data_IF_808108526253
#
_entry.id   IF_808108526253
#
_cell.length_a   1.000
_cell.length_b   1.000
_cell.length_c   1.000
_cell.angle_alpha   90.00
_cell.angle_beta   90.00
_cell.angle_gamma   90.00
#
_symmetry.space_group_name_H-M   'P 1'
#
loop_
_entity.id
_entity.type
_entity.pdbx_description
1 polymer ?
#
# COMPACT_ATOMS: atom_id res chain seq x y z
N UNK A 1 14.21 43.46 -43.98
CA UNK A 1 14.88 42.28 -43.30
C UNK A 1 14.42 42.78 -41.63
N UNK A 2 13.53 41.61 -40.96
CA UNK A 2 13.31 42.12 -39.70
C UNK A 2 13.10 40.46 -39.45
N UNK A 3 13.88 39.81 -38.79
CA UNK A 3 14.55 38.82 -37.66
C UNK A 3 13.73 38.77 -37.09
N UNK A 4 12.47 38.68 -36.68
CA UNK A 4 11.57 37.97 -35.59
C UNK A 4 12.06 37.73 -34.90
N UNK A 5 13.15 37.61 -33.60
CA UNK A 5 13.45 36.74 -32.36
C UNK A 5 12.46 36.79 -32.02
N UNK A 6 11.68 35.43 -32.03
CA UNK A 6 10.12 35.04 -31.67
C UNK A 6 11.39 34.07 -30.92
N UNK A 7 11.69 33.94 -29.40
CA UNK A 7 12.27 33.29 -28.21
C UNK A 7 10.85 32.99 -28.35
N UNK A 8 10.16 32.06 -28.30
CA UNK A 8 9.06 30.67 -27.76
C UNK A 8 10.01 29.96 -27.00
N UNK A 9 9.41 29.72 -25.78
CA UNK A 9 10.26 29.20 -24.02
C UNK A 9 9.84 27.43 -24.69
N UNK A 10 10.63 26.97 -25.88
CA UNK A 10 10.94 25.87 -25.86
C UNK A 10 11.35 25.36 -24.73
N UNK A 11 10.79 24.36 -24.64
CA UNK A 11 11.70 23.06 -23.75
C UNK A 11 13.57 23.08 -24.28
N UNK A 12 14.71 23.42 -23.42
CA UNK A 12 15.84 23.84 -23.84
C UNK A 12 16.55 22.67 -24.29
N UNK A 13 15.93 21.82 -24.45
CA UNK A 13 16.35 20.44 -24.95
C UNK A 13 15.83 20.03 -26.65
N UNK A 14 15.37 21.14 -26.80
CA UNK A 14 14.80 20.64 -28.37
C UNK A 14 15.42 22.35 -29.11
N UNK A 15 16.11 21.58 -30.07
CA UNK A 15 16.91 22.48 -31.73
C UNK A 15 15.96 22.64 -32.58
N UNK A 16 15.30 23.68 -33.00
CA UNK A 16 14.78 23.48 -34.14
C UNK A 16 16.00 24.22 -35.27
N UNK A 17 16.08 23.24 -36.40
CA UNK A 17 16.76 23.95 -37.22
C UNK A 17 16.21 24.65 -38.54
N UNK A 18 14.70 24.10 -38.38
CA UNK A 18 14.21 24.71 -40.27
C UNK A 18 12.17 24.54 -39.38
N UNK A 19 12.02 25.92 -39.03
CA UNK A 19 10.42 26.42 -39.15
C UNK A 19 9.20 25.94 -39.61
N UNK A 20 9.27 25.94 -40.92
CA UNK A 20 8.82 25.52 -42.52
C UNK A 20 8.35 24.04 -42.26
N UNK A 21 9.26 22.89 -42.01
CA UNK A 21 9.45 21.88 -41.54
C UNK A 21 8.49 21.62 -40.59
N UNK A 22 8.92 22.27 -39.51
CA UNK A 22 8.02 22.10 -38.40
C UNK A 22 5.84 22.63 -38.12
N UNK A 23 6.28 23.55 -39.17
CA UNK A 23 4.91 23.94 -39.33
C UNK A 23 3.72 22.98 -40.58
N UNK A 24 5.49 22.34 -41.14
CA UNK A 24 4.26 21.34 -42.05
C UNK A 24 4.47 19.88 -40.88
N UNK A 25 5.05 19.79 -39.88
CA UNK A 25 4.59 18.28 -39.15
C UNK A 25 3.23 18.82 -38.23
N UNK A 26 3.29 19.86 -37.72
CA UNK A 26 1.95 20.56 -37.08
C UNK A 26 1.77 19.36 -36.23
N UNK A 27 0.72 19.44 -35.77
CA UNK A 27 -0.06 18.07 -35.07
C UNK A 27 0.06 16.61 -35.03
N UNK A 28 0.63 16.25 -36.23
CA UNK A 28 1.39 14.78 -36.35
C UNK A 28 2.34 14.70 -35.71
N UNK A 29 3.20 15.29 -34.96
CA UNK A 29 4.21 14.93 -33.99
C UNK A 29 3.67 15.74 -32.87
N UNK A 30 3.89 15.30 -31.57
CA UNK A 30 3.42 15.78 -30.36
C UNK A 30 4.08 15.40 -29.20
N UNK A 31 5.12 16.62 -28.95
CA UNK A 31 6.13 16.39 -27.90
C UNK A 31 5.55 16.31 -26.34
N UNK A 32 6.03 15.32 -25.37
CA UNK A 32 5.72 15.23 -24.19
C UNK A 32 7.08 15.17 -23.30
N UNK A 33 7.33 15.39 -22.39
CA UNK A 33 8.55 15.18 -21.00
C UNK A 33 9.20 14.14 -21.79
N UNK A 34 8.96 13.07 -21.93
CA UNK A 34 9.72 12.03 -21.90
C UNK A 34 9.87 11.04 -23.21
N UNK A 35 9.10 11.90 -24.22
CA UNK A 35 8.71 11.08 -25.65
C UNK A 35 7.98 11.94 -26.71
N UNK A 36 8.07 11.63 -27.72
CA UNK A 36 7.68 11.98 -28.85
C UNK A 36 6.81 11.04 -29.07
N UNK A 37 5.34 11.46 -29.88
CA UNK A 37 4.11 10.59 -30.38
C UNK A 37 4.15 11.48 -31.77
N UNK A 38 4.13 10.18 -32.73
CA UNK A 38 4.29 10.58 -34.01
C UNK A 38 2.74 9.46 -34.52
N UNK A 39 1.93 10.92 -35.05
CA UNK A 39 0.76 10.06 -35.92
C UNK A 39 1.00 9.32 -36.75
N UNK A 40 0.05 8.77 -37.25
CA UNK A 40 -0.09 7.66 -38.54
C UNK A 40 0.37 8.42 -39.57
N UNK A 41 0.01 10.17 -39.97
CA UNK A 41 0.12 11.02 -41.20
C UNK A 41 1.65 11.75 -41.31
N UNK A 42 2.74 11.51 -40.10
CA UNK A 42 3.44 12.18 -39.73
C UNK A 42 4.67 11.71 -41.28
N UNK A 43 5.00 10.41 -42.27
CA UNK A 43 5.42 10.85 -43.05
C UNK A 43 5.29 11.90 -44.24
N UNK A 44 3.91 11.49 -44.17
CA UNK A 44 3.24 12.28 -45.42
C UNK A 44 3.73 13.73 -44.93
N UNK A 45 3.34 14.40 -44.28
CA UNK A 45 3.42 15.75 -43.66
C UNK A 45 5.00 16.32 -43.66
N UNK A 46 5.68 15.42 -43.46
CA UNK A 46 7.15 15.89 -43.34
C UNK A 46 8.00 15.89 -44.61
N UNK A 47 7.41 14.71 -45.27
CA UNK A 47 7.45 14.62 -46.83
C UNK A 47 8.72 13.40 -47.00
N UNK A 48 8.74 12.39 -45.54
CA UNK A 48 9.86 11.60 -45.09
C UNK A 48 8.91 10.25 -46.42
N UNK A 49 7.81 10.28 -46.71
CA UNK A 49 7.54 9.05 -47.24
C UNK A 49 7.92 8.82 -48.65
N UNK A 50 8.97 9.66 -49.26
CA UNK A 50 9.18 9.23 -50.24
C UNK A 50 10.54 8.99 -50.21
N UNK A 51 11.47 8.96 -48.98
CA UNK A 51 12.71 8.62 -48.09
C UNK A 51 12.57 7.12 -47.41
N UNK A 52 11.41 6.68 -46.95
CA UNK A 52 10.77 5.45 -46.75
C UNK A 52 10.62 4.46 -47.56
N UNK A 53 9.89 5.01 -48.87
CA UNK A 53 9.40 4.33 -49.76
C UNK A 53 10.92 3.54 -50.94
N UNK A 54 11.90 4.62 -50.51
CA UNK A 54 13.79 3.70 -51.22
C UNK A 54 14.28 3.24 -50.62
N UNK A 55 13.82 3.41 -49.21
CA UNK A 55 14.20 2.40 -47.67
C UNK A 55 13.23 0.79 -47.78
N UNK A 56 12.53 0.54 -48.54
CA UNK A 56 11.83 -0.64 -48.71
C UNK A 56 10.68 -0.52 -47.37
N UNK A 57 10.35 0.56 -46.45
CA UNK A 57 9.54 0.33 -45.51
C UNK A 57 8.06 1.09 -46.05
N UNK A 58 7.95 0.58 -47.09
CA UNK A 58 6.91 1.08 -47.82
C UNK A 58 5.25 0.12 -47.23
N UNK A 59 4.97 0.52 -45.95
CA UNK A 59 3.65 0.24 -45.30
C UNK A 59 3.16 1.04 -44.70
N UNK A 60 1.76 1.81 -44.45
CA UNK A 60 1.05 2.73 -43.70
C UNK A 60 2.01 2.97 -42.68
N UNK A 61 2.49 4.32 -42.58
CA UNK A 61 3.29 5.00 -41.54
C UNK A 61 2.27 4.55 -40.03
N UNK A 62 3.04 4.06 -39.24
CA UNK A 62 2.74 3.46 -38.11
C UNK A 62 2.44 4.29 -37.12
N UNK A 63 1.62 5.04 -36.19
CA UNK A 63 1.79 5.53 -35.17
C UNK A 63 3.40 5.03 -34.10
N UNK A 64 4.02 5.97 -33.90
CA UNK A 64 5.60 5.79 -33.32
C UNK A 64 5.24 6.76 -32.20
N UNK A 65 6.27 5.72 -30.86
CA UNK A 65 6.65 6.75 -29.55
C UNK A 65 7.66 6.27 -29.56
N UNK A 66 8.90 7.46 -29.67
CA UNK A 66 9.79 8.14 -29.40
C UNK A 66 10.50 8.35 -28.46
N UNK A 67 11.41 7.47 -27.33
CA UNK A 67 11.76 7.91 -26.05
C UNK A 67 12.81 8.75 -25.85
N UNK A 68 12.57 9.84 -25.37
CA UNK A 68 13.85 11.19 -25.70
C UNK A 68 14.66 10.79 -24.16
N UNK A 69 14.97 9.73 -23.69
CA UNK A 69 16.14 9.28 -22.79
C UNK A 69 17.28 8.70 -23.41
N UNK A 70 17.73 7.99 -24.20
CA UNK A 70 18.76 7.54 -24.66
C UNK A 70 19.72 8.12 -25.53
N UNK A 71 19.16 7.99 -26.78
CA UNK A 71 20.03 8.92 -27.82
C UNK A 71 18.76 10.38 -28.38
N UNK A 72 19.69 10.92 -29.07
CA UNK A 72 19.17 12.09 -29.65
C UNK A 72 18.06 11.77 -31.18
N UNK A 73 16.84 12.16 -30.90
CA UNK A 73 15.99 12.32 -31.43
C UNK A 73 16.17 13.36 -33.08
N UNK A 74 16.72 12.79 -34.22
CA UNK A 74 16.59 13.48 -35.17
C UNK A 74 14.92 13.36 -36.18
N UNK A 75 14.09 14.68 -36.09
CA UNK A 75 12.86 14.49 -36.75
C UNK A 75 13.16 15.96 -37.91
N UNK A 76 12.34 15.94 -38.63
CA UNK A 76 12.35 17.17 -39.87
C UNK A 76 11.69 18.01 -39.21
N UNK A 77 13.65 18.71 -38.89
CA UNK A 77 13.34 20.43 -38.68
C UNK A 77 13.61 20.50 -37.31
N UNK A 78 13.92 19.40 -36.70
CA UNK A 78 14.23 19.71 -35.02
C UNK A 78 15.14 18.61 -34.58
N UNK A 79 16.22 18.62 -33.89
CA UNK A 79 16.49 18.07 -32.70
C UNK A 79 16.36 17.94 -31.87
N UNK A 80 16.15 16.66 -30.78
CA UNK A 80 15.78 16.81 -29.47
C UNK A 80 16.59 15.92 -29.08
N UNK A 81 17.52 16.93 -27.83
CA UNK A 81 18.65 16.48 -27.11
C UNK A 81 17.86 15.37 -26.09
N UNK A 82 18.88 14.42 -25.73
CA UNK A 82 17.97 13.01 -24.46
C UNK A 82 17.84 14.01 -23.27
N UNK A 83 16.87 13.48 -22.41
CA UNK A 83 17.08 13.90 -21.21
C UNK A 83 16.69 12.64 -20.21
N UNK A 84 18.01 13.06 -19.60
CA UNK A 84 18.41 11.62 -18.81
C UNK A 84 17.41 11.82 -17.09
N UNK A 85 16.24 10.58 -17.52
CA UNK A 85 15.61 10.00 -16.72
C UNK A 85 16.28 9.79 -14.81
N UNK A 86 15.54 10.83 -13.91
CA UNK A 86 15.86 11.33 -12.91
C UNK A 86 16.44 9.54 -12.18
N UNK A 87 17.45 9.96 -11.56
CA UNK A 87 18.41 8.40 -10.94
C UNK A 87 17.00 8.55 -9.62
N UNK A 88 16.45 7.17 -9.22
CA UNK A 88 15.95 6.71 -8.23
C UNK A 88 17.10 6.28 -6.74
N UNK A 89 16.93 6.98 -5.88
CA UNK A 89 17.36 6.53 -5.00
C UNK A 89 17.36 5.25 -4.27
N UNK A 90 17.83 4.14 -4.54
CA UNK A 90 17.30 2.39 -4.20
C UNK A 90 17.41 2.60 -2.57
N UNK A 91 17.17 2.94 -1.50
CA UNK A 91 17.63 3.08 -0.19
C UNK A 91 16.59 2.74 0.48
N UNK A 92 17.09 1.43 1.94
CA UNK A 92 16.14 1.21 2.55
C UNK A 92 17.02 0.86 3.29
N UNK A 93 16.20 1.14 4.90
CA UNK A 93 16.41 0.68 6.34
C UNK A 93 15.08 0.01 6.88
N UNK A 94 15.55 -0.86 7.46
CA UNK A 94 14.68 -1.59 8.20
C UNK A 94 14.69 -2.17 9.39
N UNK A 95 13.74 -2.81 10.09
CA UNK A 95 13.86 -3.37 11.67
C UNK A 95 13.80 -4.71 11.66
N UNK A 96 14.15 -5.97 12.29
CA UNK A 96 14.07 -7.02 11.99
C UNK A 96 12.35 -7.06 13.34
N UNK A 97 11.67 -6.18 14.31
CA UNK A 97 11.20 -6.07 15.07
C UNK A 97 10.65 -4.79 14.97
N UNK A 98 9.69 -4.74 15.17
CA UNK A 98 8.31 -2.75 16.03
C UNK A 98 9.09 -2.43 17.06
N UNK A 99 8.75 -3.86 18.05
CA UNK A 99 8.96 -4.16 19.47
C UNK A 99 10.25 -5.20 20.35
N UNK A 100 10.97 -4.46 20.65
CA UNK A 100 11.83 -5.58 21.70
C UNK A 100 12.00 -5.02 22.77
N UNK A 101 12.49 -6.46 23.99
CA UNK A 101 12.39 -6.20 25.10
C UNK A 101 13.41 -5.99 25.37
N UNK A 102 13.51 -4.86 26.87
CA UNK A 102 14.83 -4.12 27.24
C UNK A 102 15.73 -5.61 27.89
N UNK A 103 17.01 -5.07 27.91
CA UNK A 103 17.92 -6.27 27.99
C UNK A 103 18.26 -7.75 27.65
N UNK A 104 17.53 -7.82 26.74
CA UNK A 104 16.98 -9.29 26.20
C UNK A 104 17.00 -9.26 24.86
N UNK A 105 16.67 -8.42 23.91
CA UNK A 105 16.32 -8.36 22.54
C UNK A 105 17.94 -7.74 21.90
N UNK A 106 18.31 -8.25 20.87
CA UNK A 106 19.40 -7.86 20.05
C UNK A 106 18.11 -6.57 18.74
N UNK A 107 18.48 -5.38 19.07
CA UNK A 107 17.91 -4.72 17.99
C UNK A 107 18.47 -4.89 16.22
N UNK A 108 18.20 -5.24 15.32
CA UNK A 108 18.73 -5.23 13.94
C UNK A 108 18.33 -5.00 13.09
N UNK A 109 19.21 -3.78 11.84
CA UNK A 109 18.68 -3.26 11.52
C UNK A 109 19.48 -3.68 10.17
N UNK A 110 18.71 -3.67 8.70
CA UNK A 110 19.32 -3.85 7.78
C UNK A 110 19.39 -2.43 6.75
N UNK A 111 20.41 -2.48 5.96
CA UNK A 111 20.27 -1.46 5.50
C UNK A 111 20.79 -1.65 3.59
N UNK A 112 19.92 -1.52 2.89
CA UNK A 112 20.21 -1.64 1.76
C UNK A 112 20.10 -0.65 0.60
N UNK A 113 21.22 -0.36 0.08
CA UNK A 113 21.58 0.33 -0.87
C UNK A 113 22.08 0.01 -2.15
N UNK A 114 21.96 -0.83 -2.78
CA UNK A 114 22.90 -1.58 -3.92
C UNK A 114 23.32 -0.68 -4.91
N UNK A 115 23.11 0.52 -5.14
CA UNK A 115 23.51 1.83 -5.82
C UNK A 115 24.58 2.44 -4.97
N UNK A 116 25.27 2.21 -3.79
CA UNK A 116 26.27 2.66 -3.20
C UNK A 116 27.26 1.78 -2.72
N UNK A 117 27.67 0.40 -3.80
CA UNK A 117 28.74 -0.68 -3.32
C UNK A 117 29.81 -0.34 -3.35
N UNK A 118 30.61 -0.63 -2.79
CA UNK A 118 32.00 -0.36 -2.65
C UNK A 118 32.49 -0.62 -3.92
N UNK A 119 33.71 -0.67 -4.76
CA UNK A 119 34.67 0.60 -4.55
C UNK A 119 34.50 2.36 -4.59
N UNK A 120 33.44 2.12 -4.30
CA UNK A 120 32.42 3.90 -4.87
C UNK A 120 31.77 4.14 -3.49
N UNK A 121 32.04 3.05 -2.27
CA UNK A 121 31.51 2.83 -0.88
C UNK A 121 31.23 4.41 -0.33
N UNK A 122 30.16 5.11 -0.48
CA UNK A 122 29.72 6.06 0.23
C UNK A 122 29.93 5.66 1.96
N UNK A 123 30.65 6.24 2.93
CA UNK A 123 30.43 6.12 4.42
C UNK A 123 28.98 6.49 4.83
N UNK A 124 28.31 5.79 5.06
CA UNK A 124 26.93 6.43 5.20
C UNK A 124 26.67 6.23 6.89
N UNK A 125 26.22 7.54 7.64
CA UNK A 125 25.96 7.85 9.33
C UNK A 125 24.56 7.38 9.50
N UNK A 126 24.78 6.35 10.17
CA UNK A 126 23.24 6.20 10.67
C UNK A 126 22.97 7.37 12.12
N UNK A 127 21.99 7.76 11.83
CA UNK A 127 21.32 8.86 13.08
C UNK A 127 20.19 7.89 13.87
N UNK A 128 20.24 7.78 15.48
CA UNK A 128 19.87 7.03 16.21
C UNK A 128 18.80 8.27 16.99
N UNK A 129 17.90 8.43 17.17
CA UNK A 129 16.68 9.64 17.89
C UNK A 129 16.38 8.37 18.83
N UNK A 130 16.08 8.57 20.72
CA UNK A 130 15.12 8.27 21.44
C UNK A 130 14.40 9.31 21.58
N UNK A 131 12.92 9.22 21.49
CA UNK A 131 11.84 9.76 21.47
C UNK A 131 11.79 11.03 21.49
N UNK A 132 12.31 11.14 20.02
CA UNK A 132 12.59 13.04 19.26
C UNK A 132 14.10 13.19 19.73
N UNK A 133 14.85 12.52 20.55
CA UNK A 133 16.14 13.56 20.85
C UNK A 133 17.68 12.86 20.20
N UNK A 134 18.37 13.25 19.79
CA UNK A 134 19.70 12.83 19.28
C UNK A 134 20.30 11.61 20.53
N UNK A 135 20.30 10.46 20.13
CA UNK A 135 20.95 9.70 20.77
C UNK A 135 22.24 9.13 20.41
N UNK A 136 22.48 8.91 18.95
CA UNK A 136 23.94 8.26 18.89
C UNK A 136 23.78 8.49 17.68
N UNK A 137 25.06 8.13 17.03
CA UNK A 137 25.36 8.26 15.41
C UNK A 137 26.22 6.97 15.31
N UNK A 138 25.95 6.26 14.66
CA UNK A 138 27.05 4.82 14.03
C UNK A 138 28.11 5.29 12.48
N UNK A 139 28.87 5.25 12.35
CA UNK A 139 29.60 5.04 10.87
C UNK A 139 29.55 4.03 10.35
N UNK A 140 28.67 3.65 9.21
CA UNK A 140 28.25 2.59 8.62
C UNK A 140 29.39 1.78 7.32
N UNK A 141 29.59 0.63 7.10
CA UNK A 141 29.95 0.15 5.38
C UNK A 141 29.16 -0.88 5.14
N UNK A 142 28.89 -0.48 3.85
CA UNK A 142 28.27 -1.68 2.87
C UNK A 142 29.16 -2.55 2.56
N UNK A 143 28.48 -3.72 1.85
CA UNK A 143 29.27 -4.69 1.69
C UNK A 143 29.27 -4.56 -0.09
N UNK A 144 29.96 -5.65 -0.71
CA UNK A 144 30.10 -5.55 -2.31
C UNK A 144 28.24 -5.38 -3.19
N UNK A 145 27.60 -5.71 -2.32
CA UNK A 145 25.95 -5.88 -2.93
C UNK A 145 25.24 -4.39 -2.61
N UNK A 146 25.90 -3.64 -1.41
CA UNK A 146 25.30 -2.46 -0.82
C UNK A 146 24.67 -2.77 0.68
N UNK A 147 25.03 -3.74 1.15
CA UNK A 147 24.20 -4.24 2.07
C UNK A 147 24.98 -4.08 3.62
N UNK A 148 23.94 -3.62 4.94
CA UNK A 148 24.52 -3.96 5.94
C UNK A 148 23.43 -4.00 6.81
N UNK A 149 24.01 -5.80 7.89
CA UNK A 149 23.06 -5.69 9.07
C UNK A 149 24.20 -5.05 10.04
N UNK A 150 23.04 -3.92 10.82
CA UNK A 150 23.66 -3.31 12.05
C UNK A 150 23.05 -4.09 13.22
N UNK A 151 23.70 -4.69 14.18
CA UNK A 151 23.52 -5.33 15.67
C UNK A 151 23.77 -3.67 16.77
N UNK A 152 22.48 -3.47 17.47
CA UNK A 152 22.54 -2.96 18.32
C UNK A 152 21.68 -3.43 20.01
N UNK A 153 22.28 -3.47 20.91
CA UNK A 153 22.27 -4.04 21.96
C UNK A 153 21.89 -3.28 23.56
N UNK A 154 21.65 -3.27 24.08
CA UNK A 154 21.88 -2.75 25.70
C UNK A 154 21.04 -1.42 25.53
N UNK A 155 19.88 -1.10 24.53
CA UNK A 155 19.29 0.39 24.15
C UNK A 155 18.79 0.82 25.37
N UNK A 156 18.38 1.38 26.16
CA UNK A 156 17.33 2.31 27.54
C UNK A 156 15.83 2.34 26.60
N UNK A 157 15.24 1.55 27.31
CA UNK A 157 13.73 1.73 27.05
C UNK A 157 12.91 2.98 26.30
N UNK A 158 11.71 2.90 25.62
CA UNK A 158 11.78 4.30 24.79
C UNK A 158 11.36 3.96 22.99
N UNK A 159 10.85 5.00 22.63
CA UNK A 159 10.77 4.74 21.16
C UNK A 159 12.05 5.27 20.64
N UNK A 160 12.62 4.33 19.38
CA UNK A 160 13.80 4.97 18.86
C UNK A 160 13.13 5.19 17.83
N UNK A 161 13.93 6.25 16.49
CA UNK A 161 13.81 6.29 15.25
C UNK A 161 15.13 6.48 14.59
N UNK A 162 15.59 5.36 13.90
CA UNK A 162 16.73 5.30 12.95
C UNK A 162 16.70 5.57 11.59
N UNK A 163 17.66 7.12 11.27
CA UNK A 163 17.40 7.33 9.70
C UNK A 163 19.11 7.23 9.14
N UNK A 164 19.43 7.53 8.06
CA UNK A 164 20.46 7.24 7.11
C UNK A 164 20.46 8.78 6.95
N UNK A 165 21.98 9.44 7.06
CA UNK A 165 22.32 10.50 6.51
C UNK A 165 22.38 10.35 4.72
N UNK A 166 21.77 11.84 4.49
CA UNK A 166 21.66 12.30 3.13
C UNK A 166 20.16 11.29 2.45
N UNK A 167 19.51 10.47 2.72
CA UNK A 167 18.77 9.72 2.62
C UNK A 167 17.24 9.78 3.11
N UNK A 168 16.07 9.98 2.73
CA UNK A 168 14.73 9.78 3.26
C UNK A 168 14.44 8.15 3.58
N UNK A 169 15.63 7.90 4.57
CA UNK A 169 15.01 6.06 4.89
C UNK A 169 15.38 6.39 6.44
N UNK A 170 14.08 6.15 6.99
CA UNK A 170 13.74 5.88 8.82
C UNK A 170 12.67 4.92 8.66
N UNK A 171 13.49 4.33 9.92
CA UNK A 171 12.61 3.05 10.89
C UNK A 171 12.68 3.40 11.85
N UNK A 172 11.10 3.42 12.36
CA UNK A 172 10.92 3.29 14.18
C UNK A 172 10.61 2.21 14.75
N UNK A 173 11.15 2.17 16.09
CA UNK A 173 10.78 0.59 16.63
C UNK A 173 11.05 1.28 18.28
N UNK A 174 10.28 0.30 18.93
CA UNK A 174 9.60 0.56 20.57
C UNK A 174 10.89 -0.38 21.45
N UNK A 175 11.44 0.08 22.29
CA UNK A 175 12.14 -1.06 23.57
C UNK A 175 11.45 -0.58 24.63
N UNK A 176 10.51 -2.04 25.18
CA UNK A 176 10.28 -2.18 26.42
C UNK A 176 10.23 -2.78 26.95
N UNK A 177 9.97 -2.72 28.69
CA UNK A 177 10.27 -3.99 29.62
C UNK A 177 9.33 -4.89 29.04
N UNK A 178 9.41 -5.88 29.52
CA UNK A 178 8.36 -6.79 28.91
C UNK A 178 7.84 -7.11 30.09
N UNK A 179 6.70 -6.64 30.40
CA UNK A 179 5.37 -6.61 31.23
C UNK A 179 4.64 -7.85 30.85
N UNK A 180 4.80 -9.12 31.31
CA UNK A 180 3.63 -10.01 30.94
C UNK A 180 2.21 -9.44 30.84
N UNK A 181 1.59 -9.02 29.81
CA UNK A 181 0.27 -8.96 30.60
C UNK A 181 -0.78 -9.27 31.47
N UNK A 182 -1.17 -8.87 32.78
CA UNK A 182 -1.65 -10.44 34.17
C UNK A 182 -2.32 -10.74 33.46
N UNK A 183 -3.40 -10.35 32.22
CA UNK A 183 -4.39 -11.28 31.72
C UNK A 183 -4.54 -11.01 29.93
N UNK A 184 -4.21 -11.88 29.28
CA UNK A 184 -4.23 -12.30 27.95
C UNK A 184 -5.62 -12.35 27.63
N UNK A 185 -6.25 -12.58 26.59
CA UNK A 185 -8.09 -13.29 25.42
C UNK A 185 -7.37 -13.01 24.19
N UNK A 186 -7.66 -14.24 23.68
CA UNK A 186 -7.89 -14.19 22.30
C UNK A 186 -9.18 -14.76 22.02
N UNK A 187 -9.88 -14.08 21.03
CA UNK A 187 -10.76 -14.46 20.22
C UNK A 187 -11.00 -16.20 19.20
N UNK A 188 -10.91 -16.87 20.07
CA UNK A 188 -10.97 -18.44 19.30
C UNK A 188 -11.61 -18.70 18.29
N UNK A 189 -12.86 -18.58 18.48
CA UNK A 189 -14.20 -18.58 17.24
C UNK A 189 -15.26 -17.57 17.54
N UNK A 190 -15.50 -17.01 16.17
CA UNK A 190 -16.98 -16.17 16.57
C UNK A 190 -17.75 -16.84 15.05
N UNK A 191 -19.46 -16.25 15.68
CA UNK A 191 -20.31 -16.81 14.57
C UNK A 191 -21.40 -15.69 14.75
N UNK A 192 -21.75 -14.75 13.80
CA UNK A 192 -22.31 -13.88 13.26
C UNK A 192 -23.65 -14.39 12.69
N UNK A 193 -25.23 -13.97 13.80
CA UNK A 193 -25.97 -14.50 12.90
C UNK A 193 -27.07 -13.72 13.22
N UNK A 194 -27.79 -12.74 12.05
CA UNK A 194 -28.28 -11.34 12.30
C UNK A 194 -27.77 -10.27 13.31
N UNK A 195 -28.43 -10.09 14.52
CA UNK A 195 -27.39 -8.84 15.28
C UNK A 195 -26.75 -9.73 16.69
N UNK A 196 -26.78 -11.17 16.33
CA UNK A 196 -26.30 -11.84 17.25
C UNK A 196 -25.36 -12.36 17.32
N UNK A 197 -23.82 -12.02 17.84
CA UNK A 197 -22.58 -12.62 18.02
C UNK A 197 -22.46 -13.78 18.95
N UNK A 198 -22.06 -14.72 18.72
CA UNK A 198 -21.78 -16.00 19.75
C UNK A 198 -20.06 -16.37 19.32
N UNK A 199 -19.45 -15.94 20.37
CA UNK A 199 -17.91 -16.27 20.27
C UNK A 199 -17.73 -16.98 21.67
N UNK A 200 -16.02 -17.70 21.25
CA UNK A 200 -15.21 -18.49 22.33
C UNK A 200 -14.09 -17.56 22.25
N UNK A 201 -13.64 -16.80 23.66
CA UNK A 201 -12.16 -16.81 24.09
C UNK A 201 -11.54 -17.79 24.43
N UNK A 202 -10.15 -17.72 24.40
CA UNK A 202 -8.89 -18.41 25.36
C UNK A 202 -8.72 -17.35 26.49
N UNK A 203 -8.70 -17.75 27.66
CA UNK A 203 -8.01 -16.44 28.41
C UNK A 203 -6.93 -16.88 29.18
N UNK A 204 -5.69 -16.20 28.94
CA UNK A 204 -4.93 -16.84 30.18
C UNK A 204 -4.24 -15.75 31.00
N UNK A 205 -3.83 -16.12 32.18
CA UNK A 205 -3.31 -14.99 32.79
C UNK A 205 -1.53 -15.73 33.17
N UNK A 206 -0.65 -14.91 33.14
CA UNK A 206 0.43 -14.63 32.97
C UNK A 206 1.12 -16.22 32.62
N UNK A 207 0.87 -16.20 31.14
CA UNK A 207 0.94 -17.49 30.47
C UNK A 207 0.71 -18.99 30.71
N UNK A 208 -0.47 -18.68 31.49
CA UNK A 208 -1.28 -19.88 31.72
C UNK A 208 -2.75 -20.21 31.55
N UNK A 209 -3.42 -21.33 31.47
CA UNK A 209 -5.23 -20.95 30.81
C UNK A 209 -6.01 -20.39 32.61
N UNK A 210 -6.55 -19.52 32.08
CA UNK A 210 -7.66 -18.72 33.36
C UNK A 210 -8.36 -20.02 33.78
N UNK A 211 -8.63 -20.27 34.90
CA UNK A 211 -10.01 -20.86 35.58
C UNK A 211 -11.10 -19.65 36.39
N UNK A 212 -12.08 -19.35 36.30
CA UNK A 212 -13.03 -18.97 37.58
C UNK A 212 -13.60 -17.85 35.97
N UNK A 213 -14.84 -17.27 37.40
CA UNK A 213 -15.41 -16.43 36.36
C UNK A 213 -14.59 -15.45 36.30
N UNK A 214 -15.07 -14.29 34.73
CA UNK A 214 -14.58 -13.40 34.27
C UNK A 214 -16.09 -12.82 34.33
N UNK A 215 -15.64 -10.85 33.70
CA UNK A 215 -16.51 -10.27 33.05
C UNK A 215 -16.11 -9.68 31.55
N UNK A 216 -17.44 -9.78 30.69
CA UNK A 216 -16.93 -9.32 29.39
C UNK A 216 -18.11 -7.93 28.74
N UNK A 217 -17.67 -7.35 28.58
CA UNK A 217 -17.93 -5.62 28.08
C UNK A 217 -17.79 -5.27 26.41
N UNK A 218 -19.19 -5.01 26.47
CA UNK A 218 -18.81 -5.12 24.80
C UNK A 218 -18.78 -3.41 24.74
N UNK A 219 -17.80 -3.19 23.84
CA UNK A 219 -17.88 -1.48 23.38
C UNK A 219 -17.88 -1.24 21.95
N UNK A 220 -18.39 -0.34 21.26
CA UNK A 220 -18.86 0.79 20.28
C UNK A 220 -17.66 1.73 20.40
N UNK A 221 -16.95 1.89 19.26
CA UNK A 221 -15.68 2.97 19.23
C UNK A 221 -15.74 3.53 21.00
N UNK A 222 -15.23 2.40 21.42
CA UNK A 222 -14.50 2.73 22.99
C UNK A 222 -15.47 3.35 24.14
N UNK A 223 -16.98 3.42 23.92
CA UNK A 223 -17.90 3.63 24.27
C UNK A 223 -19.00 2.35 24.65
N UNK A 224 -19.05 1.84 25.86
CA UNK A 224 -19.71 0.91 26.20
C UNK A 224 -21.54 0.80 26.07
N UNK A 225 -21.55 -0.30 25.52
CA UNK A 225 -22.55 -0.68 24.60
C UNK A 225 -23.96 -1.54 25.35
N UNK A 226 -23.74 -1.82 26.57
CA UNK A 226 -24.49 -2.53 27.27
C UNK A 226 -23.90 -2.95 28.74
N UNK A 227 -24.79 -4.14 29.40
CA UNK A 227 -24.30 -4.88 30.64
C UNK A 227 -22.83 -5.29 30.54
N UNK A 228 -22.62 -5.65 31.65
CA UNK A 228 -21.22 -6.91 31.98
C UNK A 228 -21.92 -7.89 31.71
N UNK A 229 -21.47 -8.91 31.07
CA UNK A 229 -21.88 -10.44 31.35
C UNK A 229 -20.69 -11.11 31.97
N UNK A 230 -21.48 -11.98 32.93
CA UNK A 230 -20.37 -12.98 33.85
C UNK A 230 -20.41 -14.16 32.62
N UNK A 231 -18.69 -14.25 32.44
CA UNK A 231 -18.47 -16.39 31.89
C UNK A 231 -17.98 -16.68 32.62
N UNK A 232 -18.03 -17.84 32.26
CA UNK A 232 -17.05 -18.74 33.18
C UNK A 232 -15.92 -19.68 32.21
N UNK A 233 -15.12 -19.80 32.72
CA UNK A 233 -13.59 -20.39 32.07
C UNK A 233 -13.40 -21.78 32.30
N UNK A 234 -13.45 -22.09 31.54
CA UNK A 234 -12.69 -24.30 32.04
C UNK A 234 -11.60 -24.39 32.42
N UNK A 235 -11.14 -25.66 32.26
CA UNK A 235 -9.91 -25.73 32.76
C UNK A 235 -8.54 -25.49 32.04
N UNK A 236 -9.64 -24.88 30.64
CA UNK A 236 -8.12 -24.91 29.63
C UNK A 236 -8.60 -23.39 28.84
N UNK A 237 -8.85 -22.65 30.17
CA UNK A 237 -9.13 -20.95 29.87
C UNK A 237 -10.12 -21.14 28.60
N UNK A 238 -10.91 -21.46 28.25
CA UNK A 238 -11.70 -21.11 27.61
C UNK A 238 -12.95 -20.88 28.02
N UNK A 239 -13.45 -20.15 27.36
CA UNK A 239 -15.25 -19.52 27.71
C UNK A 239 -15.79 -19.09 26.35
N UNK A 240 -17.63 -19.24 26.31
CA UNK A 240 -17.97 -18.59 25.64
C UNK A 240 -19.31 -17.61 25.62
N UNK A 241 -19.37 -16.86 24.97
CA UNK A 241 -20.30 -15.46 25.54
C UNK A 241 -21.30 -15.15 24.28
N UNK A 242 -22.36 -14.77 24.34
CA UNK A 242 -23.14 -14.18 23.35
C UNK A 242 -23.77 -12.52 23.45
N UNK A 243 -22.63 -11.69 22.29
CA UNK A 243 -22.57 -10.16 22.05
C UNK A 243 -24.02 -10.03 21.05
N UNK A 244 -25.27 -9.03 21.60
CA UNK A 244 -26.16 -8.33 20.66
C UNK A 244 -25.60 -7.23 19.75
N UNK A 245 -25.22 -7.02 18.74
CA UNK A 245 -24.04 -5.69 18.17
C UNK A 245 -25.51 -4.66 17.60
N UNK A 246 -26.11 -3.88 18.31
CA UNK A 246 -26.66 -3.24 18.06
C UNK A 246 -26.66 -1.27 17.03
N UNK A 247 -25.14 -1.61 16.80
CA UNK A 247 -24.86 0.00 16.18
C UNK A 247 -23.86 -0.85 15.18
N UNK A 248 -23.20 0.38 14.41
CA UNK A 248 -22.32 0.68 13.65
C UNK A 248 -20.60 -0.29 13.47
N UNK A 249 -20.27 0.34 14.95
CA UNK A 249 -19.30 -0.87 15.19
C UNK A 249 -18.15 0.64 14.97
N UNK A 250 -16.71 0.00 15.14
CA UNK A 250 -16.11 -1.19 15.22
C UNK A 250 -16.67 -1.41 16.82
N UNK A 251 -16.65 -3.23 17.27
CA UNK A 251 -16.76 -3.72 18.43
C UNK A 251 -15.76 -4.01 18.96
N UNK A 252 -15.04 -3.96 20.42
CA UNK A 252 -14.27 -4.34 21.14
C UNK A 252 -15.19 -4.86 22.03
N UNK A 253 -14.29 -6.45 22.50
CA UNK A 253 -14.43 -7.43 23.86
C UNK A 253 -13.71 -6.96 24.97
N UNK A 254 -13.83 -5.77 26.50
CA UNK A 254 -13.35 -5.67 27.67
C UNK A 254 -13.77 -6.82 28.41
N UNK A 255 -12.51 -7.65 28.67
CA UNK A 255 -12.37 -8.53 30.00
C UNK A 255 -11.84 -8.44 31.51
N UNK A 256 -12.77 -8.67 32.22
CA UNK A 256 -12.38 -8.72 33.69
C UNK A 256 -12.25 -9.99 34.22
N UNK A 257 -11.09 -9.89 34.72
CA UNK A 257 -10.58 -10.93 35.86
C UNK A 257 -10.39 -10.48 37.54
N UNK A 258 -11.12 -9.95 38.42
CA UNK A 258 -11.11 -9.62 38.91
C UNK A 258 -10.11 -8.09 39.32
N UNK A 259 -8.87 -7.61 38.97
CA UNK A 259 -8.30 -6.24 38.90
C UNK A 259 -7.59 -6.63 37.57
N UNK A 260 -7.48 -7.68 36.93
CA UNK A 260 -7.01 -7.80 35.20
C UNK A 260 -7.80 -7.00 34.80
N UNK A 261 -7.14 -6.81 33.45
CA UNK A 261 -7.98 -6.35 32.18
C UNK A 261 -7.42 -6.66 30.55
N UNK A 262 -8.37 -7.25 29.83
CA UNK A 262 -7.58 -7.53 28.68
C UNK A 262 -8.45 -7.03 27.56
N UNK A 263 -8.36 -6.34 26.71
CA UNK A 263 -8.97 -6.18 25.33
C UNK A 263 -8.94 -6.69 23.60
N UNK A 264 -9.97 -7.16 23.10
CA UNK A 264 -10.02 -8.22 21.95
C UNK A 264 -11.22 -7.20 20.87
N UNK A 265 -10.49 -7.17 20.10
CA UNK A 265 -11.06 -6.62 18.67
C UNK A 265 -12.41 -7.55 18.17
N UNK A 266 -13.18 -7.30 17.64
CA UNK A 266 -13.96 -8.06 17.18
C UNK A 266 -13.93 -7.70 15.80
N UNK A 267 -13.11 -8.67 14.73
CA UNK A 267 -12.98 -8.49 13.47
C UNK A 267 -14.18 -8.83 12.98
N UNK A 268 -14.59 -7.91 11.63
CA UNK A 268 -15.42 -7.87 10.82
C UNK A 268 -16.78 -7.37 11.31
N UNK A 269 -17.23 -6.99 12.82
CA UNK A 269 -17.98 -6.48 13.43
C UNK A 269 -18.26 -4.74 12.62
N UNK A 270 -18.12 -4.05 12.17
CA UNK A 270 -18.46 -3.32 11.58
C UNK A 270 -19.43 -3.32 10.41
N UNK A 271 -20.63 -2.12 10.52
CA UNK A 271 -21.54 -2.65 9.51
C UNK A 271 -21.36 -2.53 8.11
N UNK A 272 -20.58 -1.95 7.53
CA UNK A 272 -19.94 -1.89 6.16
C UNK A 272 -19.42 -3.90 5.66
N UNK A 273 -19.13 -4.48 6.55
CA UNK A 273 -18.87 -5.74 6.40
C UNK A 273 -19.73 -6.30 6.80
N UNK A 274 -20.87 -6.09 6.97
CA UNK A 274 -21.89 -7.08 7.62
C UNK A 274 -22.83 -7.23 6.42
N UNK A 275 -23.02 -5.91 5.62
CA UNK A 275 -23.54 -5.50 4.26
C UNK A 275 -23.64 -6.74 3.57
N UNK A 276 -24.75 -6.94 2.96
CA UNK A 276 -24.94 -7.80 1.79
C UNK A 276 -24.47 -6.70 0.50
N UNK A 277 -24.00 -6.70 -0.42
CA UNK A 277 -24.60 -5.64 -1.96
C UNK A 277 -24.68 -6.59 -3.11
N UNK A 278 -25.61 -6.23 -3.48
CA UNK A 278 -26.47 -6.88 -4.56
C UNK A 278 -25.20 -6.48 -6.02
N UNK A 279 -24.86 -7.85 -6.44
CA UNK A 279 -23.77 -7.41 -7.72
C UNK A 279 -24.67 -7.63 -9.17
N UNK A 280 -25.83 -8.03 -8.75
CA UNK A 280 -26.48 -8.58 -10.36
C UNK A 280 -28.35 -8.35 -10.27
N UNK A 281 -28.42 -7.35 -10.82
CA UNK A 281 -30.05 -7.24 -10.90
C UNK A 281 -30.75 -7.72 -12.16
N UNK A 282 -30.04 -8.11 -13.20
CA UNK A 282 -30.47 -8.86 -14.43
C UNK A 282 -30.59 -10.44 -13.79
N UNK A 283 -32.08 -10.82 -13.74
CA UNK A 283 -32.18 -12.40 -14.20
C UNK A 283 -31.98 -12.92 -12.29
N UNK A 284 -30.92 -13.67 -12.42
CA UNK A 284 -30.64 -14.23 -10.91
C UNK A 284 -30.24 -13.28 -9.66
N UNK A 285 -30.83 -12.40 -9.04
CA UNK A 285 -29.92 -11.62 -7.97
C UNK A 285 -28.99 -12.48 -7.29
N UNK A 286 -27.57 -11.73 -7.01
CA UNK A 286 -25.96 -12.27 -6.57
C UNK A 286 -25.87 -10.92 -5.12
N UNK A 287 -25.52 -11.84 -3.92
CA UNK A 287 -25.28 -11.28 -3.19
C UNK A 287 -24.27 -11.22 -2.67
N UNK A 288 -22.80 -10.27 -1.86
CA UNK A 288 -21.85 -10.55 -1.74
C UNK A 288 -22.18 -10.05 -0.53
N UNK A 289 -20.95 -10.72 0.29
CA UNK A 289 -20.63 -10.24 1.89
C UNK A 289 -19.17 -10.41 2.21
N UNK A 290 -18.60 -9.94 2.90
CA UNK A 290 -17.30 -10.41 3.32
C UNK A 290 -17.14 -10.94 4.88
N UNK A 291 -19.04 -11.54 4.99
CA UNK A 291 -18.59 -12.39 5.88
C UNK A 291 -19.59 -13.27 5.86
N UNK A 292 -19.45 -14.75 6.30
CA UNK A 292 -20.16 -16.17 5.70
C UNK A 292 -21.73 -16.12 6.03
N UNK A 293 -22.13 -16.51 4.52
CA UNK A 293 -23.70 -16.47 4.27
C UNK A 293 -23.82 -17.30 4.14
N UNK A 294 -25.29 -17.99 4.43
CA UNK A 294 -26.05 -19.50 4.16
C UNK A 294 -25.85 -20.05 2.17
N UNK A 295 -25.30 -20.78 2.44
CA UNK A 295 -25.56 -21.42 1.50
C UNK A 295 -24.15 -20.50 -0.17
N UNK A 296 -23.62 -20.14 0.64
CA UNK A 296 -22.72 -19.42 0.01
C UNK A 296 -21.24 -20.18 -0.75
N UNK A 297 -20.70 -19.59 -1.90
CA UNK A 297 -19.43 -19.73 -2.64
C UNK A 297 -18.30 -18.85 -1.83
N UNK A 298 -17.01 -19.69 -1.71
CA UNK A 298 -16.09 -18.44 -1.34
C UNK A 298 -15.58 -18.40 -2.76
N UNK A 299 -15.14 -16.66 -2.93
CA UNK A 299 -14.22 -16.39 -3.57
C UNK A 299 -13.31 -15.94 -3.53
N UNK A 300 -11.98 -15.30 -3.57
CA UNK A 300 -10.58 -14.52 -2.95
C UNK A 300 -11.02 -14.04 -1.87
N UNK A 301 -12.16 -14.68 -0.29
CA UNK A 301 -12.05 -14.17 0.35
C UNK A 301 -13.53 -13.13 0.90
N UNK A 302 -14.06 -13.57 -0.05
CA UNK A 302 -15.59 -12.62 -0.63
C UNK A 302 -16.72 -14.42 -0.74
N UNK A 303 -17.92 -14.01 0.16
CA UNK A 303 -19.06 -14.92 0.19
C UNK A 303 -19.84 -14.31 -0.86
N UNK A 304 -19.86 -15.44 -2.12
CA UNK A 304 -21.28 -15.01 -2.63
C UNK A 304 -22.67 -15.86 -2.42
N UNK A 305 -23.83 -15.39 -2.30
CA UNK A 305 -24.73 -16.09 -1.91
C UNK A 305 -25.73 -15.87 -3.26
N UNK A 306 -26.99 -17.15 -4.28
CA UNK A 306 -28.01 -16.43 -4.69
C UNK A 306 -28.84 -15.96 -3.66
N UNK A 307 -29.32 -14.93 -4.18
CA UNK A 307 -30.82 -14.21 -3.67
C UNK A 307 -31.72 -14.33 -4.73
N UNK A 308 -32.68 -13.47 -5.23
CA UNK A 308 -34.06 -13.84 -5.65
C UNK A 308 -33.82 -13.57 -7.05
N UNK A 309 -34.91 -14.18 -8.20
CA UNK A 309 -34.85 -13.58 -9.46
C UNK A 309 -35.45 -12.05 -9.75
N UNK A 310 -34.73 -11.47 -10.51
CA UNK A 310 -35.54 -10.20 -11.50
C UNK A 310 -36.17 -10.61 -12.41
N UNK A 311 -37.53 -10.26 -13.18
CA UNK A 311 -37.94 -10.75 -13.93
C UNK A 311 -38.42 -9.38 -14.50
N UNK A 312 -38.32 -8.24 -14.61
CA UNK A 312 -38.80 -7.16 -15.43
C UNK A 312 -38.34 -6.92 -16.33
N UNK A 313 -39.44 -6.36 -17.13
CA UNK A 313 -39.31 -6.06 -18.72
C UNK A 313 -38.35 -5.02 -18.81
N UNK A 314 -37.22 -4.89 -19.90
CA UNK A 314 -36.29 -3.57 -19.86
C UNK A 314 -36.59 -3.08 -21.01
N UNK A 315 -36.77 -1.76 -20.85
CA UNK A 315 -36.60 -0.28 -21.78
C UNK A 315 -35.07 0.31 -22.40
N UNK A 316 -34.53 -0.32 -23.67
CA UNK A 316 -33.82 0.74 -24.13
C UNK A 316 -33.96 2.08 -24.44
N UNK A 317 -33.32 2.73 -23.89
CA UNK A 317 -33.44 4.28 -24.33
C UNK A 317 -32.29 4.90 -25.05
N UNK A 318 -31.57 3.93 -25.67
CA UNK A 318 -30.76 4.76 -26.35
C UNK A 318 -29.24 4.34 -26.74
N UNK A 319 -29.11 4.09 -27.94
CA UNK A 319 -28.14 3.02 -29.20
C UNK A 319 -26.84 4.16 -29.73
N UNK A 320 -25.30 4.05 -28.79
CA UNK A 320 -24.47 4.63 -28.69
C UNK A 320 -23.73 3.87 -30.05
N UNK A 321 -23.05 4.23 -31.44
CA UNK A 321 -22.05 4.26 -32.13
C UNK A 321 -22.26 4.20 -33.41
N UNK A 322 -22.20 5.13 -34.84
CA UNK A 322 -21.69 5.38 -35.65
C UNK A 322 -20.72 5.98 -36.14
#
# INVERSE_FOLDING_TARGET
>A
MIQQNLTASYDSSVHISDFSLIEKLGDSALLGKWFVFLKADWPQRSGMERLLAVSGLSGAAKPAILFRGREELSLPGVTISPIALPRSELVSLTSDKTLYRAHHDTVRLLIAAPQHRQPAGAKLTLHLSLSGNAYADYPLTLDEYGMCLWSLTGLPEGVYEATLDGFEAAVSFEIAEYRLAPLHAELVQQQLSGETLRYTLAISAFGQPYTGSIEAELQERGQRTGGREELHCDREGKCRGIAKLTGAGPYTLNIFAGDRTASIALKGSEQERRETLTISELGEVREISLLPLPQSNVCRGIYIARGGSNNAPFTVQRVVGS
#
